data_IF_458999845576
#
_entry.id   IF_458999845576
#
_cell.length_a   1.000
_cell.length_b   1.000
_cell.length_c   1.000
_cell.angle_alpha   90.00
_cell.angle_beta   90.00
_cell.angle_gamma   90.00
#
_symmetry.space_group_name_H-M   'P 1'
#
loop_
_entity.id
_entity.type
_entity.pdbx_description
1 polymer ?
#
# COMPACT_ATOMS: atom_id res chain seq x y z
N UNK A 1 -34.63 2.31 9.88
CA UNK A 1 -33.12 2.72 10.83
C UNK A 1 -32.37 2.17 10.60
N UNK A 2 -30.66 2.01 9.99
CA UNK A 2 -30.05 1.01 9.92
C UNK A 2 -29.50 1.19 11.08
N UNK A 3 -29.34 -0.24 11.44
CA UNK A 3 -28.26 -0.56 12.34
C UNK A 3 -26.98 -0.77 12.10
N UNK A 4 -26.51 0.42 13.37
CA UNK A 4 -24.75 0.62 13.44
C UNK A 4 -24.26 -0.66 13.24
N UNK A 5 -23.06 -1.12 12.36
CA UNK A 5 -22.91 -2.07 12.07
C UNK A 5 -21.46 -1.93 13.42
N UNK A 6 -21.39 -3.33 13.59
CA UNK A 6 -20.05 -3.55 14.90
C UNK A 6 -18.78 -2.62 14.21
N UNK A 7 -17.58 -2.90 14.92
CA UNK A 7 -16.20 -2.66 14.45
C UNK A 7 -16.18 -4.46 14.25
N UNK A 8 -16.60 -5.11 13.78
CA UNK A 8 -16.70 -6.96 13.90
C UNK A 8 -17.15 -6.80 12.48
N UNK A 9 -18.28 -6.41 12.62
CA UNK A 9 -18.95 -6.66 11.02
C UNK A 9 -18.18 -5.33 10.06
N UNK A 10 -17.82 -4.88 10.24
CA UNK A 10 -17.32 -3.17 9.71
C UNK A 10 -15.67 -4.23 9.13
N UNK A 11 -15.16 -4.78 10.34
CA UNK A 11 -13.95 -5.17 9.80
C UNK A 11 -14.11 -6.75 8.82
N UNK A 12 -15.06 -7.40 8.78
CA UNK A 12 -15.62 -8.70 7.87
C UNK A 12 -15.93 -8.02 6.59
N UNK A 13 -16.40 -6.79 6.52
CA UNK A 13 -16.57 -6.30 5.21
C UNK A 13 -15.53 -5.53 4.64
N UNK A 14 -14.44 -5.18 5.40
CA UNK A 14 -13.44 -4.46 4.70
C UNK A 14 -12.67 -5.13 4.10
N UNK A 15 -12.53 -6.40 4.74
CA UNK A 15 -11.31 -7.63 4.73
C UNK A 15 -11.70 -8.23 3.41
N UNK A 16 -13.27 -8.42 2.69
CA UNK A 16 -13.35 -8.67 1.71
C UNK A 16 -12.90 -7.62 0.36
N UNK A 17 -13.12 -6.27 0.85
CA UNK A 17 -12.92 -5.12 -0.21
C UNK A 17 -11.63 -4.61 -0.27
N UNK A 18 -10.61 -4.93 0.92
CA UNK A 18 -8.94 -4.93 0.54
C UNK A 18 -8.39 -6.47 -0.28
N UNK A 19 -9.43 -7.49 0.20
CA UNK A 19 -8.61 -8.88 -0.73
C UNK A 19 -9.31 -8.82 -1.99
N UNK A 20 -10.19 -8.34 -2.40
CA UNK A 20 -10.45 -8.13 -4.24
C UNK A 20 -9.79 -6.71 -4.95
N UNK A 21 -9.93 -6.09 -3.86
CA UNK A 21 -8.35 -4.59 -4.39
C UNK A 21 -6.87 -4.79 -4.32
N UNK A 22 -6.59 -5.63 -3.72
CA UNK A 22 -5.18 -6.04 -3.41
C UNK A 22 -4.89 -7.36 -4.57
N UNK A 23 -5.84 -8.09 -5.02
CA UNK A 23 -5.65 -8.89 -6.33
C UNK A 23 -5.67 -7.89 -7.69
N UNK A 24 -6.47 -6.96 -7.89
CA UNK A 24 -6.58 -5.85 -9.03
C UNK A 24 -5.74 -5.32 -8.57
N UNK A 25 -4.55 -4.40 -7.76
CA UNK A 25 -3.71 -4.13 -7.49
C UNK A 25 -3.11 -4.88 -7.99
N UNK A 26 -2.43 -6.35 -7.69
CA UNK A 26 -1.26 -7.17 -8.21
C UNK A 26 -1.50 -6.82 -9.80
N UNK A 27 -2.98 -7.24 -10.42
CA UNK A 27 -3.07 -7.34 -11.98
C UNK A 27 -2.35 -5.66 -12.58
N UNK A 28 -1.87 -4.96 -11.58
CA UNK A 28 -1.85 -3.49 -11.89
C UNK A 28 -2.78 -2.97 -12.31
N UNK A 29 -4.13 -2.71 -12.01
CA UNK A 29 -5.56 -2.29 -12.24
C UNK A 29 -5.49 -1.62 -11.12
N UNK A 30 -5.99 -0.02 -11.55
CA UNK A 30 -6.91 0.47 -10.60
C UNK A 30 -8.16 1.10 -10.91
N UNK A 31 -8.78 0.94 -10.06
CA UNK A 31 -10.66 0.86 -10.22
C UNK A 31 -10.92 2.24 -10.71
N UNK A 32 -10.77 3.34 -9.70
CA UNK A 32 -10.57 4.79 -9.54
C UNK A 32 -12.07 5.17 -9.01
N UNK A 33 -13.32 4.29 -8.61
CA UNK A 33 -14.77 4.49 -8.44
C UNK A 33 -14.94 3.73 -7.56
N UNK A 34 -14.41 3.26 -6.37
CA UNK A 34 -14.31 2.28 -5.57
C UNK A 34 -15.47 3.12 -4.92
N UNK A 35 -16.95 2.50 -4.67
CA UNK A 35 -17.79 3.00 -3.44
C UNK A 35 -18.37 1.89 -3.04
N UNK A 36 -19.74 2.31 -1.87
CA UNK A 36 -20.59 0.87 -1.79
C UNK A 36 -21.57 0.15 -2.62
N UNK A 37 -21.73 0.94 -3.41
CA UNK A 37 -22.26 0.66 -4.68
C UNK A 37 -22.10 -0.64 -5.40
N UNK A 38 -20.48 -0.40 -6.18
CA UNK A 38 -19.79 -1.15 -6.37
C UNK A 38 -19.19 -2.48 -6.00
N UNK A 39 -19.72 -2.47 -4.64
CA UNK A 39 -19.28 -3.91 -3.97
C UNK A 39 -20.65 -4.60 -3.72
N UNK A 40 -20.91 -5.70 -4.53
CA UNK A 40 -22.07 -6.88 -4.43
C UNK A 40 -22.12 -7.92 -3.49
N UNK A 41 -22.99 -8.60 -2.92
CA UNK A 41 -22.66 -10.01 -1.92
C UNK A 41 -23.36 -10.87 -3.15
N UNK A 42 -23.17 -11.98 -2.97
CA UNK A 42 -23.45 -13.02 -4.33
C UNK A 42 -24.77 -13.88 -3.62
N UNK A 43 -25.12 -13.67 -2.40
CA UNK A 43 -26.42 -13.97 -1.76
C UNK A 43 -26.93 -13.27 -0.36
N UNK A 44 -27.35 -13.25 -0.16
CA UNK A 44 -28.07 -12.66 1.43
C UNK A 44 -27.19 -13.50 2.85
N UNK A 45 -26.65 -14.60 2.45
CA UNK A 45 -26.16 -15.25 3.42
C UNK A 45 -24.92 -14.69 4.48
N UNK A 46 -24.61 -14.51 5.33
CA UNK A 46 -23.70 -14.09 6.10
C UNK A 46 -22.42 -14.40 5.75
N UNK A 47 -21.71 -15.69 5.15
CA UNK A 47 -20.72 -15.89 4.35
C UNK A 47 -20.81 -15.75 2.77
N UNK A 48 -21.61 -14.84 2.64
CA UNK A 48 -21.63 -14.46 1.16
C UNK A 48 -20.63 -13.94 0.65
N UNK A 49 -19.47 -14.10 -0.36
CA UNK A 49 -18.91 -13.95 -1.33
C UNK A 49 -18.99 -12.29 -1.83
N UNK A 50 -17.80 -11.22 -1.30
CA UNK A 50 -17.90 -10.29 -2.22
C UNK A 50 -17.98 -10.28 -3.83
N UNK A 51 -18.14 -9.39 -4.29
CA UNK A 51 -17.53 -9.14 -6.19
C UNK A 51 -17.99 -7.70 -6.22
N UNK A 52 -16.33 -7.43 -6.46
CA UNK A 52 -16.70 -5.86 -7.28
C UNK A 52 -16.97 -5.91 -8.44
N UNK A 53 -18.23 -4.79 -9.03
CA UNK A 53 -17.78 -4.57 -9.89
C UNK A 53 -17.72 -3.11 -10.56
N UNK A 54 -18.29 -2.44 -12.04
CA UNK A 54 -18.17 -1.50 -12.79
C UNK A 54 -17.04 -0.99 -12.74
N UNK A 55 -16.08 -1.97 -13.47
CA UNK A 55 -14.82 -1.46 -14.09
C UNK A 55 -14.53 -0.22 -15.17
N UNK A 56 -15.84 0.24 -15.24
CA UNK A 56 -15.67 1.09 -16.60
C UNK A 56 -15.30 2.28 -16.52
N UNK A 57 -14.50 2.95 -15.41
CA UNK A 57 -13.55 3.79 -15.31
C UNK A 57 -12.12 3.28 -14.58
N UNK A 58 -12.16 1.94 -14.66
CA UNK A 58 -10.59 0.93 -14.20
C UNK A 58 -9.38 1.69 -15.29
N UNK A 59 -8.37 1.81 -14.77
CA UNK A 59 -7.88 1.38 -16.03
C UNK A 59 -6.21 1.14 -15.39
N UNK A 60 -5.28 0.88 -16.30
CA UNK A 60 -3.95 0.18 -15.88
C UNK A 60 -3.25 0.97 -16.20
N UNK A 61 -2.03 1.01 -14.36
CA UNK A 61 -1.20 1.35 -14.09
C UNK A 61 0.45 0.95 -15.11
N UNK A 62 1.16 2.32 -15.89
CA UNK A 62 1.88 1.80 -16.67
C UNK A 62 3.22 1.62 -15.57
N UNK A 63 4.72 1.06 -16.36
CA UNK A 63 5.80 1.33 -15.15
C UNK A 63 6.13 2.74 -15.37
N UNK A 64 6.10 3.58 -13.80
CA UNK A 64 6.84 4.48 -13.70
C UNK A 64 5.74 5.82 -14.10
N UNK A 65 4.30 5.23 -14.61
CA UNK A 65 3.11 6.05 -15.73
C UNK A 65 2.31 6.89 -14.39
N UNK A 66 1.91 7.79 -14.35
CA UNK A 66 0.68 8.06 -13.46
C UNK A 66 -0.60 8.79 -13.90
N UNK A 67 -1.46 8.27 -13.53
CA UNK A 67 -2.99 8.72 -14.72
C UNK A 67 -3.00 10.68 -14.24
N UNK A 68 -3.61 11.05 -15.33
CA UNK A 68 -4.02 12.66 -14.89
C UNK A 68 -5.55 12.98 -15.58
N UNK A 69 -6.39 11.81 -15.09
CA UNK A 69 -7.54 11.78 -15.54
C UNK A 69 -8.16 12.69 -14.59
N UNK A 70 -9.52 13.41 -14.30
CA UNK A 70 -10.43 13.50 -13.04
C UNK A 70 -11.64 12.92 -12.81
N UNK A 71 -11.46 11.79 -12.60
CA UNK A 71 -12.89 10.48 -12.59
C UNK A 71 -12.68 10.04 -11.07
N UNK A 72 -13.81 9.67 -10.86
CA UNK A 72 -14.42 9.14 -9.66
C UNK A 72 -15.60 10.18 -8.69
N UNK A 73 -15.95 8.81 -7.53
CA UNK A 73 -17.51 10.36 -7.21
C UNK A 73 -16.41 10.56 -5.91
N UNK A 74 -17.93 12.04 -6.16
CA UNK A 74 -16.92 12.87 -5.47
C UNK A 74 -16.72 12.59 -3.79
N UNK A 75 -17.73 11.66 -3.13
CA UNK A 75 -17.13 11.29 -1.74
C UNK A 75 -16.15 11.05 -1.69
N UNK A 76 -16.00 9.96 -2.38
CA UNK A 76 -14.86 8.96 -2.55
C UNK A 76 -13.24 9.31 -3.11
N UNK A 77 -13.39 10.46 -4.28
CA UNK A 77 -12.10 10.44 -4.98
C UNK A 77 -11.06 11.15 -3.74
N UNK A 78 -9.90 10.50 -4.22
CA UNK A 78 -8.31 10.90 -3.85
C UNK A 78 -8.00 12.30 -4.22
N UNK A 79 -7.06 13.19 -2.55
CA UNK A 79 -6.62 14.47 -2.87
C UNK A 79 -5.56 14.65 -4.25
N UNK A 80 -4.59 13.64 -4.61
CA UNK A 80 -3.92 13.26 -5.40
C UNK A 80 -4.79 13.06 -6.81
N UNK A 81 -5.63 12.91 -7.30
CA UNK A 81 -6.61 12.48 -8.19
C UNK A 81 -6.97 13.86 -8.92
N UNK A 82 -7.29 14.90 -7.78
CA UNK A 82 -7.54 16.42 -7.96
C UNK A 82 -6.55 17.35 -8.64
N UNK A 83 -5.41 16.73 -8.17
CA UNK A 83 -4.06 16.88 -8.85
C UNK A 83 -3.61 16.60 -9.63
N UNK A 84 -4.22 15.39 -10.60
CA UNK A 84 -4.18 14.74 -11.69
C UNK A 84 -2.62 13.65 -12.09
N UNK A 85 -2.24 13.18 -10.66
CA UNK A 85 -1.21 12.66 -10.64
C UNK A 85 -1.28 11.19 -9.21
N UNK A 86 -1.78 10.51 -10.15
CA UNK A 86 -2.28 9.13 -9.01
C UNK A 86 -1.88 7.78 -10.06
N UNK A 87 -2.03 6.93 -8.78
CA UNK A 87 -2.10 5.26 -9.67
C UNK A 87 -2.94 4.66 -8.22
N UNK A 88 -2.42 3.47 -7.88
CA UNK A 88 -3.01 2.79 -7.04
C UNK A 88 -3.77 2.94 -5.85
N UNK A 89 -2.91 3.85 -5.41
CA UNK A 89 -3.01 4.70 -3.62
C UNK A 89 -4.36 5.41 -3.77
N UNK A 90 -4.96 6.20 -5.01
CA UNK A 90 -6.30 6.34 -4.86
C UNK A 90 -7.57 5.40 -4.55
N UNK A 91 -7.22 4.28 -4.59
CA UNK A 91 -8.38 3.33 -4.58
C UNK A 91 -8.20 3.00 -3.33
N UNK A 92 -7.00 3.09 -2.45
CA UNK A 92 -7.07 2.81 -0.87
C UNK A 92 -7.49 4.23 -0.04
N UNK A 93 -7.19 5.32 -0.89
CA UNK A 93 -8.05 6.48 -0.07
C UNK A 93 -10.10 6.61 -0.23
N UNK A 94 -10.40 5.81 -1.24
CA UNK A 94 -11.36 5.54 -1.65
C UNK A 94 -12.64 4.58 -0.17
N UNK A 95 -11.35 3.06 -0.01
CA UNK A 95 -11.36 2.23 0.83
C UNK A 95 -11.17 3.13 2.33
N UNK A 96 -10.39 3.83 2.59
CA UNK A 96 -10.46 4.38 3.86
C UNK A 96 -11.57 5.51 3.71
N UNK A 97 -12.11 6.05 3.00
CA UNK A 97 -13.67 6.81 3.10
C UNK A 97 -15.10 5.82 3.67
N UNK A 98 -14.93 4.96 3.06
CA UNK A 98 -15.71 3.56 2.99
C UNK A 98 -15.35 2.82 4.62
N UNK A 99 -14.59 2.61 5.33
CA UNK A 99 -14.31 2.40 5.98
C UNK A 99 -14.82 3.49 7.40
N UNK A 100 -14.31 4.79 7.17
CA UNK A 100 -14.81 5.75 7.99
C UNK A 100 -16.36 5.74 7.80
N UNK A 101 -16.92 5.32 6.77
CA UNK A 101 -18.47 5.08 7.06
C UNK A 101 -19.19 4.73 7.45
N UNK A 102 -18.55 3.44 7.39
CA UNK A 102 -18.77 2.15 8.15
C UNK A 102 -18.80 2.02 9.46
N UNK A 103 -17.81 2.74 10.49
CA UNK A 103 -17.63 2.98 11.58
C UNK A 103 -18.36 3.86 12.07
N UNK A 104 -18.97 5.12 11.59
CA UNK A 104 -19.23 6.41 12.40
C UNK A 104 -21.07 6.42 11.68
N UNK A 105 -20.95 6.11 10.77
CA UNK A 105 -22.14 6.32 9.74
C UNK A 105 -22.29 7.62 9.36
N UNK A 106 -21.23 8.51 9.04
CA UNK A 106 -21.13 9.84 8.72
C UNK A 106 -19.70 9.96 7.71
N UNK A 107 -19.60 10.91 6.80
CA UNK A 107 -18.72 11.20 6.00
C UNK A 107 -17.76 11.70 5.95
N UNK A 108 -16.39 11.80 5.96
CA UNK A 108 -15.42 12.58 6.87
C UNK A 108 -15.03 13.74 6.10
N UNK A 109 -15.89 13.54 4.26
CA UNK A 109 -15.61 15.01 3.85
C UNK A 109 -16.95 15.39 3.37
N UNK A 110 -17.05 16.66 3.47
CA UNK A 110 -18.90 16.74 3.29
C UNK A 110 -18.77 19.09 3.47
N UNK A 111 -19.70 18.60 2.37
CA UNK A 111 -19.98 20.12 1.95
C UNK A 111 -21.67 20.03 1.14
N UNK A 112 -22.14 21.25 1.32
CA UNK A 112 -23.28 21.21 0.28
C UNK A 112 -23.03 21.50 -1.65
N UNK A 113 -21.99 21.63 -2.15
CA UNK A 113 -21.67 21.48 -3.50
C UNK A 113 -20.61 20.26 -3.77
N UNK A 114 -20.34 19.97 -4.75
CA UNK A 114 -18.61 19.07 -5.45
C UNK A 114 -17.90 20.13 -4.63
N UNK A 115 -17.69 21.40 -5.44
CA UNK A 115 -16.26 22.15 -5.64
C UNK A 115 -16.13 22.19 -3.73
N UNK A 116 -17.09 22.39 -3.09
CA UNK A 116 -17.11 22.29 -1.61
C UNK A 116 -16.27 21.07 -0.96
N UNK A 117 -16.49 19.94 -1.68
CA UNK A 117 -16.26 18.57 -0.91
C UNK A 117 -14.62 18.40 -1.07
N UNK A 118 -14.16 18.49 -2.32
CA UNK A 118 -12.96 18.98 -3.02
C UNK A 118 -12.55 19.84 -2.31
N UNK A 119 -12.91 20.89 -2.11
CA UNK A 119 -12.04 21.94 -1.12
C UNK A 119 -11.98 21.23 -0.06
N UNK A 120 -12.89 20.70 1.05
CA UNK A 120 -12.44 19.64 2.41
C UNK A 120 -11.65 18.41 2.03
N UNK A 121 -11.51 17.76 1.08
CA UNK A 121 -10.81 17.01 1.15
C UNK A 121 -9.43 17.18 0.88
N UNK A 122 -9.01 18.65 -0.25
CA UNK A 122 -7.40 19.01 -0.26
C UNK A 122 -7.31 19.82 1.16
N UNK A 123 -8.16 20.34 1.59
CA UNK A 123 -7.88 21.42 3.25
C UNK A 123 -8.04 20.69 4.53
N UNK A 124 -9.51 19.80 5.17
CA UNK A 124 -9.54 19.55 6.33
C UNK A 124 -8.92 18.23 6.64
N UNK A 125 -9.04 17.61 7.52
CA UNK A 125 -8.63 16.80 7.93
C UNK A 125 -10.00 15.90 8.38
N UNK A 126 -10.04 14.84 8.40
CA UNK A 126 -11.42 13.56 8.79
C UNK A 126 -11.61 13.59 10.85
N UNK A 127 -12.81 13.71 11.27
CA UNK A 127 -13.16 14.64 12.05
C UNK A 127 -12.45 12.88 12.97
N UNK A 128 -12.20 13.26 14.57
CA UNK A 128 -12.17 11.66 14.70
C UNK A 128 -12.45 11.59 16.72
N UNK A 129 -13.33 13.01 16.94
CA UNK A 129 -13.34 13.62 17.80
C UNK A 129 -14.95 13.52 18.60
N UNK A 130 -15.61 13.81 17.43
CA UNK A 130 -17.29 13.45 17.83
C UNK A 130 -17.98 12.17 18.15
N UNK A 131 -18.71 11.71 18.48
CA UNK A 131 -19.69 10.60 18.64
C UNK A 131 -19.59 10.05 17.21
N UNK A 132 -19.63 8.97 17.04
CA UNK A 132 -19.26 7.85 17.79
C UNK A 132 -17.59 7.80 18.50
N UNK A 133 -17.09 8.22 17.43
CA UNK A 133 -15.38 8.17 17.48
C UNK A 133 -14.62 7.99 19.02
N UNK A 134 -15.34 8.68 20.19
CA UNK A 134 -14.55 8.15 21.26
C UNK A 134 -14.67 7.02 21.99
N UNK A 135 -15.61 6.15 21.10
CA UNK A 135 -15.96 4.60 21.59
C UNK A 135 -15.58 3.35 20.63
N UNK A 136 -14.77 3.83 19.34
CA UNK A 136 -14.06 3.30 18.76
C UNK A 136 -12.64 3.25 18.95
N UNK A 137 -12.11 1.98 19.43
CA UNK A 137 -10.96 1.20 19.14
C UNK A 137 -9.46 2.22 18.54
N UNK A 138 -8.75 2.47 19.19
CA UNK A 138 -7.67 3.19 19.14
C UNK A 138 -6.89 2.42 17.76
N UNK A 139 -7.04 1.09 17.27
CA UNK A 139 -6.41 0.63 16.04
C UNK A 139 -7.35 0.49 15.03
N UNK A 140 -8.65 0.71 15.35
CA UNK A 140 -9.42 1.31 14.04
C UNK A 140 -9.24 2.64 13.75
N UNK A 141 -8.77 3.50 14.60
CA UNK A 141 -8.65 4.90 14.77
C UNK A 141 -7.06 4.95 13.42
N UNK A 142 -6.46 4.57 14.12
CA UNK A 142 -5.45 4.17 13.46
C UNK A 142 -5.26 3.60 11.87
N UNK A 143 -6.24 2.61 11.83
CA UNK A 143 -6.41 2.11 10.64
C UNK A 143 -6.70 2.99 9.64
N UNK A 144 -7.51 3.82 9.90
CA UNK A 144 -8.46 4.91 9.29
C UNK A 144 -7.46 6.07 8.73
N UNK A 145 -7.21 6.63 9.66
CA UNK A 145 -5.77 7.41 9.60
C UNK A 145 -5.16 7.15 8.37
N UNK A 146 -4.18 5.71 8.76
CA UNK A 146 -3.06 5.10 7.69
C UNK A 146 -3.64 5.27 6.21
N UNK A 147 -4.93 4.81 6.23
CA UNK A 147 -5.89 4.91 4.85
C UNK A 147 -6.08 6.26 3.88
N UNK A 148 -6.29 7.02 5.05
CA UNK A 148 -6.18 8.79 4.98
C UNK A 148 -5.49 9.67 5.09
N UNK A 149 -4.50 9.07 4.80
CA UNK A 149 -2.78 9.80 4.71
C UNK A 149 -3.17 10.99 3.64
N UNK A 150 -2.73 12.07 3.35
CA UNK A 150 -2.97 13.03 2.05
C UNK A 150 -1.79 12.45 1.63
N UNK A 151 -0.65 12.35 2.16
CA UNK A 151 0.97 12.26 1.55
C UNK A 151 0.32 10.74 0.67
N UNK A 152 0.00 10.01 -0.35
CA UNK A 152 -0.24 9.13 -1.13
C UNK A 152 1.06 8.16 -0.66
N UNK A 153 2.44 8.62 -0.13
CA UNK A 153 3.30 7.54 -0.62
C UNK A 153 3.46 7.11 1.41
N UNK A 154 3.06 7.64 1.90
CA UNK A 154 2.64 6.91 3.56
C UNK A 154 1.45 6.85 3.85
N UNK A 155 0.87 6.47 2.81
CA UNK A 155 -0.62 5.77 2.55
C UNK A 155 -0.38 4.12 2.66
N UNK A 156 -0.98 3.07 3.69
CA UNK A 156 -0.89 1.93 3.10
C UNK A 156 -1.23 1.22 1.85
N UNK A 157 -0.86 0.20 1.23
CA UNK A 157 -1.54 -0.29 0.45
C UNK A 157 -2.35 -0.91 0.90
N UNK A 158 -3.04 -1.78 -0.23
CA UNK A 158 -4.10 -3.21 0.43
C UNK A 158 -3.65 -3.78 1.18
N UNK A 159 -2.96 -4.57 0.71
CA UNK A 159 -2.36 -5.84 1.41
C UNK A 159 -0.98 -5.58 3.01
N UNK A 160 -0.92 -4.19 2.99
CA UNK A 160 -0.49 -3.31 4.00
C UNK A 160 -1.71 -3.68 5.12
N UNK A 161 -2.76 -2.55 4.55
CA UNK A 161 -4.28 -3.06 5.35
C UNK A 161 -4.35 -4.14 5.91
N UNK A 162 -4.51 -4.89 4.98
CA UNK A 162 -4.70 -6.46 5.38
C UNK A 162 -3.73 -7.22 6.72
N UNK A 163 -2.68 -6.95 6.96
CA UNK A 163 -1.65 -7.49 7.67
C UNK A 163 -1.74 -5.75 9.18
N UNK A 164 -2.40 -5.00 8.89
CA UNK A 164 -2.90 -4.05 10.14
C UNK A 164 -3.06 -4.75 11.43
N UNK A 165 -3.04 -4.29 12.86
CA UNK A 165 -3.21 -5.18 13.92
C UNK A 165 -5.12 -5.31 14.07
N UNK A 166 -5.44 -3.79 13.36
CA UNK A 166 -6.90 -3.90 13.46
C UNK A 166 -7.69 -4.92 13.00
N UNK A 167 -7.29 -5.16 11.72
CA UNK A 167 -7.56 -6.26 10.65
C UNK A 167 -6.73 -7.75 10.93
N UNK A 168 -5.72 -7.76 11.71
CA UNK A 168 -4.58 -9.15 11.68
C UNK A 168 -5.48 -10.24 11.96
N UNK A 169 -5.35 -11.40 11.35
CA UNK A 169 -5.37 -12.58 11.66
C UNK A 169 -4.27 -13.13 10.79
N UNK A 170 -3.76 -14.19 12.27
CA UNK A 170 -2.59 -15.26 11.78
C UNK A 170 -3.02 -16.27 11.16
N UNK A 171 -4.35 -16.72 10.58
CA UNK A 171 -4.69 -17.53 9.94
C UNK A 171 -5.03 -17.27 8.53
N UNK A 172 -5.22 -15.81 8.69
CA UNK A 172 -5.19 -15.32 6.88
C UNK A 172 -4.03 -15.45 5.97
N UNK A 173 -4.28 -15.88 4.58
CA UNK A 173 -3.37 -15.43 3.36
C UNK A 173 -3.03 -14.16 3.65
N UNK A 174 -1.60 -14.29 3.41
CA UNK A 174 -1.29 -12.10 2.79
C UNK A 174 -0.79 -12.66 1.32
N UNK A 175 -2.05 -11.52 0.45
CA UNK A 175 -1.67 -11.69 -0.90
C UNK A 175 -0.18 -11.26 -1.13
N UNK A 176 0.32 -11.27 -2.36
CA UNK A 176 1.38 -11.04 -2.81
C UNK A 176 1.25 -9.32 -3.68
N UNK A 177 2.24 -8.57 -3.12
CA UNK A 177 2.13 -6.70 -2.79
C UNK A 177 2.83 -6.23 -4.30
N UNK A 178 2.28 -5.39 -5.48
CA UNK A 178 2.56 -5.03 -6.15
C UNK A 178 3.82 -4.43 -5.68
N UNK A 179 3.96 -3.77 -4.66
CA UNK A 179 4.61 -2.86 -4.17
C UNK A 179 6.06 -3.52 -3.93
N UNK A 180 6.29 -4.85 -3.61
CA UNK A 180 7.43 -5.71 -3.59
C UNK A 180 8.26 -5.40 -4.64
N UNK A 181 7.48 -5.48 -6.23
CA UNK A 181 8.47 -5.12 -7.19
C UNK A 181 9.06 -3.59 -7.20
N UNK A 182 7.92 -3.00 -6.76
CA UNK A 182 8.47 -1.59 -7.02
C UNK A 182 9.81 -1.11 -6.24
N UNK A 183 9.59 -1.84 -5.05
CA UNK A 183 10.60 -1.72 -4.13
C UNK A 183 11.99 -2.51 -4.72
N UNK A 184 11.35 -3.35 -4.76
CA UNK A 184 13.43 -4.14 -5.61
C UNK A 184 14.01 -3.46 -6.82
N UNK A 185 13.10 -2.34 -7.44
CA UNK A 185 13.76 -2.16 -8.66
C UNK A 185 13.98 -0.34 -7.58
N UNK A 186 13.95 0.16 -6.79
CA UNK A 186 14.21 1.05 -6.14
C UNK A 186 15.60 0.39 -5.51
N UNK A 187 15.93 -0.43 -4.83
CA UNK A 187 17.14 -1.54 -4.35
C UNK A 187 18.24 -1.69 -5.29
N UNK A 188 17.67 -1.96 -6.32
CA UNK A 188 18.77 -2.68 -7.35
C UNK A 188 19.10 -0.90 -8.39
N UNK A 189 18.35 0.22 -8.23
CA UNK A 189 19.17 1.40 -8.38
C UNK A 189 19.79 2.21 -7.37
N UNK A 190 19.60 1.61 -6.07
CA UNK A 190 20.38 2.30 -4.83
C UNK A 190 22.13 2.08 -5.20
N UNK A 191 22.65 3.46 -4.64
CA UNK A 191 23.89 3.04 -4.35
C UNK A 191 24.51 2.37 -3.19
N UNK A 192 25.83 2.00 -3.30
CA UNK A 192 26.51 1.33 -2.22
C UNK A 192 26.08 2.12 -0.73
N UNK A 193 26.17 3.11 -0.89
CA UNK A 193 26.06 4.19 0.35
C UNK A 193 24.63 3.86 0.93
N UNK A 194 23.54 4.30 -0.34
CA UNK A 194 22.27 4.14 0.49
C UNK A 194 22.18 2.48 0.92
N UNK A 195 22.17 1.54 0.16
CA UNK A 195 22.24 0.05 0.29
C UNK A 195 23.04 0.10 1.96
N UNK A 196 24.22 0.45 2.08
CA UNK A 196 24.78 0.03 3.60
C UNK A 196 23.62 1.03 4.84
N UNK A 197 23.27 2.32 4.37
CA UNK A 197 22.55 2.88 5.34
C UNK A 197 21.25 2.13 5.58
N UNK A 198 20.29 2.08 4.87
CA UNK A 198 19.34 1.08 5.28
C UNK A 198 19.22 0.07 5.46
N UNK A 199 20.67 -1.19 5.58
CA UNK A 199 21.03 -1.88 6.36
C UNK A 199 21.15 -1.82 7.70
N UNK A 200 21.66 -0.69 8.09
CA UNK A 200 21.74 -0.08 9.31
C UNK A 200 20.44 0.35 9.98
N UNK A 201 19.40 0.43 9.70
CA UNK A 201 18.36 1.11 9.83
C UNK A 201 17.42 0.02 9.76
N UNK A 202 17.47 -1.14 9.14
CA UNK A 202 16.90 -2.36 9.39
C UNK A 202 16.62 -3.26 10.63
N UNK A 203 17.83 -2.60 10.91
CA UNK A 203 18.16 -3.43 12.16
C UNK A 203 16.86 -2.37 13.75
N UNK A 204 16.67 -1.22 13.52
CA UNK A 204 16.04 -0.45 14.32
C UNK A 204 14.06 -1.22 14.66
N UNK A 205 14.05 -1.75 13.00
CA UNK A 205 12.49 -2.10 13.40
C UNK A 205 11.78 -3.07 14.21
N UNK A 206 10.87 -2.64 14.67
CA UNK A 206 10.08 -3.84 15.65
C UNK A 206 9.74 -4.77 14.86
N UNK A 207 9.47 -5.82 15.55
CA UNK A 207 8.82 -7.12 15.09
C UNK A 207 7.84 -7.13 14.07
N UNK A 208 6.73 -6.15 14.72
CA UNK A 208 5.66 -5.93 14.77
C UNK A 208 5.16 -5.30 12.72
N UNK A 209 6.57 -4.55 12.69
CA UNK A 209 6.38 -3.65 11.37
C UNK A 209 7.25 -4.67 10.70
N UNK A 210 7.83 -6.11 10.79
CA UNK A 210 8.56 -6.95 9.96
C UNK A 210 7.80 -7.83 9.65
N UNK A 211 5.79 -7.94 10.13
CA UNK A 211 5.15 -8.77 9.95
C UNK A 211 4.74 -8.74 8.51
N UNK A 212 3.96 -7.97 8.13
CA UNK A 212 4.13 -7.89 6.34
C UNK A 212 5.59 -8.13 5.68
N UNK A 213 6.61 -7.51 5.85
CA UNK A 213 7.62 -7.92 4.76
C UNK A 213 8.50 -9.22 4.87
N UNK A 214 8.15 -9.97 6.47
CA UNK A 214 8.33 -11.69 6.02
C UNK A 214 7.35 -12.40 5.73
N UNK A 215 6.02 -11.80 5.40
CA UNK A 215 5.23 -12.37 4.69
C UNK A 215 4.93 -12.59 3.23
N UNK A 216 5.64 -11.47 2.85
CA UNK A 216 5.63 -11.44 1.30
C UNK A 216 6.96 -11.74 0.79
N UNK A 217 8.26 -11.90 1.40
CA UNK A 217 9.11 -12.35 1.11
C UNK A 217 9.16 -14.23 1.33
N UNK A 218 8.35 -14.91 1.79
CA UNK A 218 8.15 -16.05 1.77
C UNK A 218 7.25 -16.37 1.00
N UNK A 219 5.98 -15.72 0.16
CA UNK A 219 5.71 -15.88 -1.30
C UNK A 219 6.71 -15.71 -2.08
N UNK A 220 7.86 -15.03 -2.41
CA UNK A 220 8.69 -15.51 -3.12
C UNK A 220 9.27 -16.89 -3.16
N UNK A 221 9.28 -17.41 -2.08
CA UNK A 221 10.31 -18.71 -2.09
C UNK A 221 11.26 -18.73 -2.17
N UNK A 222 11.50 -18.21 -1.18
CA UNK A 222 13.97 -17.60 -1.29
C UNK A 222 14.84 -19.45 -1.59
N UNK A 223 15.65 -19.00 -2.05
CA UNK A 223 16.02 -20.40 -2.05
C UNK A 223 16.40 -21.09 -1.12
N UNK A 224 17.55 -22.25 -1.05
CA UNK A 224 17.67 -23.08 0.05
C UNK A 224 18.80 -22.04 0.76
N UNK A 225 19.67 -21.46 -0.15
CA UNK A 225 20.37 -20.28 0.63
C UNK A 225 20.33 -18.89 1.19
N UNK A 226 18.60 -18.80 1.68
CA UNK A 226 17.90 -17.64 2.13
C UNK A 226 17.63 -16.21 1.05
N UNK A 227 18.21 -16.45 -0.25
CA UNK A 227 18.03 -15.55 -1.34
C UNK A 227 16.84 -15.67 -2.35
N UNK A 228 16.05 -14.40 -2.55
CA UNK A 228 15.44 -14.44 -4.01
C UNK A 228 15.88 -14.03 -4.83
N UNK A 229 16.14 -14.77 -5.96
CA UNK A 229 16.47 -14.72 -7.33
C UNK A 229 15.50 -13.67 -8.24
N UNK A 230 15.76 -13.07 -9.05
CA UNK A 230 14.85 -12.89 -10.58
C UNK A 230 14.29 -13.74 -11.06
N UNK A 231 14.11 -15.03 -10.95
CA UNK A 231 13.75 -16.31 -11.66
C UNK A 231 12.28 -16.08 -10.23
N UNK A 232 12.29 -16.28 -9.06
CA UNK A 232 11.42 -16.35 -8.11
C UNK A 232 10.73 -15.33 -8.44
N UNK A 233 11.08 -14.22 -8.18
CA UNK A 233 10.34 -12.92 -8.42
C UNK A 233 9.23 -13.55 -10.02
N UNK A 234 9.95 -14.05 -11.27
CA UNK A 234 9.37 -14.25 -12.45
C UNK A 234 7.96 -15.27 -11.77
N UNK A 235 8.46 -16.09 -11.28
CA UNK A 235 7.49 -17.48 -11.06
C UNK A 235 6.38 -17.09 -9.98
N UNK A 236 7.02 -16.11 -9.04
CA UNK A 236 5.92 -15.84 -8.09
C UNK A 236 4.33 -14.74 -8.97
N UNK A 237 4.99 -14.36 -9.80
CA UNK A 237 4.35 -13.81 -10.65
C UNK A 237 3.58 -14.66 -11.36
N UNK A 238 3.88 -15.38 -12.57
CA UNK A 238 3.45 -16.27 -13.29
C UNK A 238 2.01 -16.88 -12.57
N UNK A 239 2.82 -17.48 -11.57
CA UNK A 239 1.14 -17.74 -10.20
C UNK A 239 0.06 -17.09 -10.37
N UNK A 240 0.19 -16.06 -9.82
CA UNK A 240 -0.75 -14.89 -9.57
C UNK A 240 -1.04 -13.96 -10.89
N UNK A 241 -0.99 -14.41 -12.02
CA UNK A 241 -1.23 -13.24 -13.15
C UNK A 241 -2.69 -14.28 -13.76
N UNK A 242 -2.76 -13.26 -14.11
CA UNK A 242 -4.06 -13.26 -15.60
C UNK A 242 -3.70 -12.46 -16.59
N UNK A 243 -4.85 -12.31 -17.73
CA UNK A 243 -4.68 -11.89 -19.10
C UNK A 243 -4.54 -10.00 -18.78
N UNK A 244 -5.08 -9.78 -17.64
CA UNK A 244 -5.20 -8.53 -17.34
C UNK A 244 -3.88 -8.10 -16.84
N UNK A 245 -2.60 -8.89 -16.89
CA UNK A 245 -1.19 -8.46 -15.76
C UNK A 245 -0.43 -8.01 -17.34
N UNK A 246 -0.88 -8.86 -18.57
CA UNK A 246 -0.08 -8.78 -19.89
C UNK A 246 -0.64 -7.29 -20.25
N UNK A 247 -1.63 -7.00 -20.48
CA UNK A 247 -2.74 -5.72 -20.66
C UNK A 247 -1.53 -4.49 -19.56
N UNK A 248 -1.33 -5.03 -19.20
CA UNK A 248 -0.80 -3.75 -17.44
C UNK A 248 0.74 -3.87 -17.72
N UNK A 249 1.50 -4.81 -18.44
CA UNK A 249 2.48 -4.70 -18.79
C UNK A 249 3.48 -4.40 -17.07
N UNK A 250 2.91 -5.17 -15.81
CA UNK A 250 3.46 -5.61 -14.88
C UNK A 250 4.90 -6.11 -14.86
N UNK A 251 5.06 -7.16 -15.90
CA UNK A 251 6.05 -8.27 -16.04
C UNK A 251 7.28 -7.09 -16.57
N UNK A 252 6.88 -5.93 -17.12
CA UNK A 252 7.74 -4.53 -17.82
C UNK A 252 8.53 -4.47 -16.73
N UNK A 253 7.90 -4.26 -15.55
CA UNK A 253 8.68 -3.63 -14.14
C UNK A 253 9.09 -4.67 -13.90
N UNK A 254 9.41 -6.04 -14.33
CA UNK A 254 10.56 -7.20 -14.29
C UNK A 254 11.60 -7.00 -15.29
N UNK A 255 11.40 -6.76 -16.53
CA UNK A 255 12.08 -6.33 -17.23
C UNK A 255 13.26 -5.60 -17.67
N UNK A 256 12.87 -4.11 -16.93
CA UNK A 256 13.68 -3.37 -16.42
C UNK A 256 14.91 -3.84 -15.70
N UNK A 257 14.63 -4.69 -14.96
CA UNK A 257 15.52 -5.31 -13.95
C UNK A 257 16.97 -5.80 -14.76
N UNK A 258 16.10 -5.99 -16.04
CA UNK A 258 17.36 -7.52 -16.90
C UNK A 258 18.45 -6.62 -17.86
N UNK A 259 17.74 -5.02 -17.99
CA UNK A 259 19.05 -3.96 -18.59
C UNK A 259 20.13 -3.83 -17.43
N UNK A 260 20.05 -3.50 -16.45
CA UNK A 260 20.60 -3.21 -15.58
C UNK A 260 22.03 -4.31 -14.82
N UNK A 261 21.11 -5.03 -14.51
CA UNK A 261 22.18 -6.65 -14.29
C UNK A 261 23.13 -7.02 -15.50
N UNK A 262 22.64 -6.64 -16.78
CA UNK A 262 23.60 -6.65 -17.60
C UNK A 262 24.49 -6.01 -17.56
N UNK A 263 24.58 -5.03 -16.77
CA UNK A 263 25.90 -3.86 -17.47
C UNK A 263 26.70 -3.97 -15.85
N UNK A 264 27.04 -4.54 -14.65
CA UNK A 264 27.26 -4.78 -13.59
C UNK A 264 27.88 -6.01 -13.17
N UNK A 265 28.90 -6.39 -14.12
CA UNK A 265 29.82 -7.84 -13.95
C UNK A 265 30.17 -8.56 -12.33
N UNK A 266 28.73 -8.38 -11.58
CA UNK A 266 29.07 -8.55 -9.56
C UNK A 266 28.09 -9.17 -9.78
N UNK A 267 28.04 -10.34 -8.26
CA UNK A 267 27.33 -11.08 -8.05
C UNK A 267 26.21 -10.22 -7.44
N UNK A 268 25.33 -9.76 -8.15
CA UNK A 268 23.78 -9.13 -7.47
C UNK A 268 22.61 -9.38 -7.58
N UNK A 269 22.38 -10.70 -7.88
CA UNK A 269 21.25 -11.26 -8.29
C UNK A 269 20.61 -11.76 -6.79
N UNK A 270 20.98 -11.48 -5.89
CA UNK A 270 20.18 -12.47 -4.71
C UNK A 270 19.68 -11.45 -4.14
N UNK A 271 18.29 -10.99 -3.24
CA UNK A 271 17.97 -10.40 -2.56
C UNK A 271 17.50 -11.44 -0.84
N UNK A 272 18.29 -10.67 0.15
CA UNK A 272 17.97 -11.37 1.13
C UNK A 272 16.67 -10.94 1.85
N UNK A 273 15.75 -11.40 3.10
CA UNK A 273 15.13 -10.53 4.10
C UNK A 273 15.29 -9.48 4.19
N UNK A 274 16.27 -9.12 5.25
CA UNK A 274 17.37 -8.04 5.32
C UNK A 274 17.10 -7.11 4.19
N UNK A 275 17.19 -7.46 3.36
CA UNK A 275 17.14 -6.34 1.82
C UNK A 275 15.43 -5.93 1.24
N UNK A 276 14.82 -6.91 2.02
CA UNK A 276 13.47 -6.74 1.93
C UNK A 276 13.28 -5.32 3.02
N UNK A 277 13.48 -5.18 4.32
CA UNK A 277 13.44 -4.63 5.08
C UNK A 277 14.01 -3.72 4.51
N UNK A 278 15.09 -2.97 3.72
CA UNK A 278 15.67 -1.72 3.23
C UNK A 278 14.67 -0.93 2.92
N UNK A 279 13.64 -2.35 1.99
CA UNK A 279 13.07 -1.36 0.87
C UNK A 279 11.53 -0.66 1.29
N UNK A 280 11.38 -1.19 2.39
CA UNK A 280 10.57 -0.27 2.74
C UNK A 280 10.54 1.05 3.75
N UNK A 281 11.66 1.47 4.29
CA UNK A 281 12.50 2.41 4.92
C UNK A 281 12.87 3.20 4.01
N UNK A 282 13.91 2.88 2.26
CA UNK A 282 13.89 3.24 1.42
C UNK A 282 12.22 4.40 0.91
N UNK A 283 11.00 3.99 1.06
CA UNK A 283 10.14 4.51 0.57
C UNK A 283 9.59 5.78 1.49
N UNK A 284 9.59 5.41 3.16
CA UNK A 284 8.94 5.94 4.27
C UNK A 284 9.73 7.40 3.97
N UNK A 285 11.25 7.22 3.67
CA UNK A 285 12.18 8.42 4.58
C UNK A 285 13.79 8.86 3.80
N UNK A 286 13.03 9.07 2.54
CA UNK A 286 14.23 9.90 1.54
C UNK A 286 14.12 10.93 1.23
N UNK A 287 12.89 11.53 1.49
CA UNK A 287 13.13 13.13 1.51
C UNK A 287 13.23 13.97 2.37
N UNK A 288 12.95 13.45 3.89
CA UNK A 288 13.36 14.32 5.07
C UNK A 288 15.38 13.71 5.21
N UNK A 289 15.74 13.06 4.43
CA UNK A 289 17.15 13.31 4.34
C UNK A 289 17.65 14.47 3.91
N UNK A 290 16.99 15.09 2.47
CA UNK A 290 17.26 16.11 1.88
C UNK A 290 16.56 17.87 2.11
N UNK A 291 15.96 17.38 3.04
CA UNK A 291 15.78 18.56 3.78
C UNK A 291 16.04 19.12 4.61
N UNK A 292 17.20 19.64 5.20
CA UNK A 292 17.97 20.12 6.41
C UNK A 292 17.27 20.40 8.02
N UNK A 293 16.76 18.83 8.21
CA UNK A 293 16.74 18.70 10.05
C UNK A 293 18.10 17.74 10.33
N UNK A 294 18.41 17.92 11.11
CA UNK A 294 19.64 17.30 11.59
C UNK A 294 19.11 15.60 11.72
N UNK A 295 20.10 15.07 11.49
CA UNK A 295 20.39 13.51 11.27
C UNK A 295 19.77 12.88 12.52
N UNK A 296 18.98 12.14 12.70
CA UNK A 296 18.60 11.61 14.11
C UNK A 296 19.79 11.42 15.42
N UNK A 297 19.75 11.33 16.37
CA UNK A 297 21.09 11.20 17.37
C UNK A 297 22.07 9.91 17.00
N UNK A 298 20.79 8.81 16.37
CA UNK A 298 21.26 7.71 16.22
C UNK A 298 22.19 7.70 15.33
N UNK A 299 21.96 8.41 14.41
CA UNK A 299 22.94 8.52 13.08
C UNK A 299 24.43 9.27 13.19
N UNK A 300 24.06 9.85 14.02
CA UNK A 300 25.54 10.83 14.45
C UNK A 300 26.08 9.99 15.47
N UNK A 301 25.36 9.26 16.19
CA UNK A 301 26.54 8.18 17.26
C UNK A 301 27.20 7.20 16.30
N UNK A 302 26.60 6.53 15.00
CA UNK A 302 27.26 5.63 14.34
C UNK A 302 28.15 6.32 13.65
N UNK A 303 27.83 7.63 12.46
CA UNK A 303 29.31 7.86 12.52
C UNK A 303 30.13 8.25 12.96
N UNK A 304 30.13 8.93 14.56
CA UNK A 304 31.11 9.39 15.35
C UNK A 304 32.02 7.93 15.76
N UNK A 305 31.42 6.93 16.06
CA UNK A 305 32.05 5.91 16.38
C UNK A 305 33.01 4.98 15.03
N UNK A 306 33.31 5.69 13.93
CA UNK A 306 33.62 5.16 13.22
C UNK A 306 34.93 6.51 12.74
N UNK A 307 35.15 7.20 13.34
CA UNK A 307 36.15 8.12 12.94
C UNK A 307 37.07 8.33 14.60
N UNK A 308 37.33 6.97 15.13
CA UNK A 308 38.49 6.34 15.72
C UNK A 308 38.83 5.42 15.86
N UNK A 309 38.44 4.61 14.98
CA UNK A 309 39.17 3.12 14.09
C UNK A 309 39.63 3.22 12.88
#
# INVERSE_FOLDING_TARGET
MGGRYTEDDAKAIVVQILSVVSFCHLQGVVHRDLKPENFLFTSGGEDADMKLIDFGLSDFIRPDGRLNDIVGSAYYVAPEVLHRSYSLEADIWSIGVITYILLCGSRPFWARTESGIFRSVLRSDPNFDDLPWPSVTPEAKDFVKRLLNKDYRKRMTAVQALTHPWLRDDSRPVPLDILVYKLVKAYLHATPFKRAALKALSKALTEDELVYLRAQFRLLEPSRDGSVSLENFKMALARNATEAMGESRVPDILNTYCCFLRWEHLHIGRCTLKSFVLLQLAHINWKQLKVGSRLPPLLLNILNRRAIE
#
